data_IF_194681963450
#
_entry.id   IF_194681963450
#
_cell.length_a   1.000
_cell.length_b   1.000
_cell.length_c   1.000
_cell.angle_alpha   90.00
_cell.angle_beta   90.00
_cell.angle_gamma   90.00
#
_symmetry.space_group_name_H-M   'P 1'
#
loop_
_entity.id
_entity.type
_entity.pdbx_description
1 polymer ?
#
# COMPACT_ATOMS: atom_id res chain seq x y z
N UNK A 1 19.56 -7.17 12.00
CA UNK A 1 17.64 -7.03 11.94
C UNK A 1 17.65 -8.45 10.90
N UNK A 2 16.54 -8.31 11.43
CA UNK A 2 15.35 -9.61 9.99
C UNK A 2 14.48 -8.95 9.96
N UNK A 3 14.39 -7.91 8.92
CA UNK A 3 13.16 -7.20 8.63
C UNK A 3 11.99 -7.77 8.21
N UNK A 4 11.64 -9.37 7.75
CA UNK A 4 10.55 -9.28 8.15
C UNK A 4 10.69 -11.26 8.04
N UNK A 5 10.23 -11.65 8.82
CA UNK A 5 9.84 -13.16 8.54
C UNK A 5 8.89 -13.92 8.49
N UNK A 6 7.93 -13.92 6.58
CA UNK A 6 6.21 -14.08 7.01
C UNK A 6 6.12 -15.93 6.38
N UNK A 7 5.49 -15.99 7.29
CA UNK A 7 4.50 -17.39 6.83
C UNK A 7 2.73 -16.73 6.55
N UNK A 8 2.05 -17.76 5.77
CA UNK A 8 0.92 -17.60 5.18
C UNK A 8 0.63 -18.35 4.42
N UNK A 9 -1.06 -18.69 4.71
CA UNK A 9 -1.65 -19.78 3.74
C UNK A 9 -2.44 -18.50 3.10
N UNK A 10 -2.33 -19.20 1.81
CA UNK A 10 -4.20 -18.68 0.92
C UNK A 10 -4.49 -19.49 -0.44
N UNK A 11 -5.65 -19.42 -0.28
CA UNK A 11 -6.72 -20.52 -1.39
C UNK A 11 -7.95 -20.15 -1.73
N UNK A 12 -8.41 -21.00 -2.60
CA UNK A 12 -9.94 -20.90 -2.80
C UNK A 12 -10.83 -21.80 -2.23
N UNK A 13 -11.80 -21.16 -1.94
CA UNK A 13 -13.15 -22.17 -1.71
C UNK A 13 -14.16 -22.42 -2.70
N UNK A 14 -14.87 -23.57 -3.07
CA UNK A 14 -15.63 -23.97 -3.82
C UNK A 14 -17.32 -22.86 -3.31
N UNK A 15 -17.25 -22.07 -4.30
CA UNK A 15 -18.47 -20.70 -4.54
C UNK A 15 -17.74 -19.61 -4.47
N UNK A 16 -16.80 -19.22 -5.43
CA UNK A 16 -16.59 -18.15 -5.22
C UNK A 16 -15.52 -17.35 -3.95
N UNK A 17 -15.30 -18.32 -2.79
CA UNK A 17 -14.77 -17.52 -1.96
C UNK A 17 -13.27 -18.08 -1.85
N UNK A 18 -12.40 -16.90 -1.19
CA UNK A 18 -10.91 -17.21 -1.36
C UNK A 18 -10.37 -16.73 0.02
N UNK A 19 -9.48 -16.91 0.57
CA UNK A 19 -8.80 -16.67 2.15
C UNK A 19 -7.23 -16.40 2.03
N UNK A 20 -7.02 -15.48 2.68
CA UNK A 20 -5.15 -15.08 2.82
C UNK A 20 -4.93 -15.43 4.25
N UNK A 21 -4.25 -15.39 5.15
CA UNK A 21 -3.72 -15.35 6.39
C UNK A 21 -2.19 -15.04 6.04
N UNK A 22 -1.40 -14.33 6.70
CA UNK A 22 -0.36 -13.59 7.00
C UNK A 22 0.24 -13.61 8.14
N UNK A 23 1.44 -13.66 8.74
CA UNK A 23 1.81 -13.28 9.83
C UNK A 23 3.07 -13.04 9.66
N UNK A 24 3.68 -12.45 10.53
CA UNK A 24 4.83 -11.53 10.33
C UNK A 24 5.71 -12.14 11.89
N UNK A 25 6.61 -12.61 12.07
CA UNK A 25 7.55 -13.00 12.95
C UNK A 25 9.04 -12.05 13.37
N UNK A 26 9.21 -10.97 12.84
CA UNK A 26 10.26 -10.28 12.59
C UNK A 26 10.21 -10.05 14.29
N UNK A 27 11.22 -9.31 14.41
CA UNK A 27 11.30 -8.70 15.92
C UNK A 27 11.25 -8.88 17.63
N UNK A 28 10.95 -10.10 17.57
CA UNK A 28 10.26 -11.34 18.59
C UNK A 28 8.88 -10.81 18.65
N UNK A 29 8.55 -10.30 17.90
CA UNK A 29 6.90 -10.15 17.86
C UNK A 29 5.78 -10.90 17.02
N UNK A 30 4.96 -11.07 17.15
CA UNK A 30 3.63 -11.66 16.09
C UNK A 30 2.46 -11.18 15.71
N UNK A 31 2.95 -10.73 14.55
CA UNK A 31 1.99 -9.16 13.77
C UNK A 31 0.88 -10.11 13.01
N UNK A 32 0.00 -10.01 12.76
CA UNK A 32 -1.34 -10.18 11.84
C UNK A 32 -0.95 -9.73 10.74
N UNK A 33 -0.61 -9.76 9.58
CA UNK A 33 -0.48 -8.84 8.42
C UNK A 33 -1.47 -9.13 7.60
N UNK A 34 -2.06 -10.19 7.35
CA UNK A 34 -3.28 -10.36 6.17
C UNK A 34 -3.99 -11.22 6.73
N UNK A 35 -5.34 -11.54 7.30
CA UNK A 35 -6.35 -12.13 7.87
C UNK A 35 -8.02 -12.01 6.76
N UNK A 36 -7.68 -12.50 5.41
CA UNK A 36 -9.01 -12.16 4.88
C UNK A 36 -9.92 -13.63 4.55
N UNK A 37 -11.21 -12.70 4.33
CA UNK A 37 -11.82 -13.34 3.08
C UNK A 37 -12.60 -13.13 2.25
N UNK A 38 -12.43 -13.12 1.10
CA UNK A 38 -13.11 -12.51 -0.15
C UNK A 38 -14.00 -13.18 -0.84
N UNK A 39 -14.54 -12.51 -1.35
CA UNK A 39 -15.73 -13.39 -2.44
C UNK A 39 -15.82 -12.81 -4.10
N UNK A 40 -15.56 -13.57 -4.58
CA UNK A 40 -15.82 -13.19 -6.34
C UNK A 40 -16.75 -13.01 -6.56
N UNK A 41 -17.24 -12.06 -7.18
CA UNK A 41 -18.65 -11.89 -7.90
C UNK A 41 -18.75 -11.18 -9.62
N UNK A 42 -17.87 -11.55 -10.48
CA UNK A 42 -17.24 -10.93 -11.32
C UNK A 42 -16.13 -10.10 -11.47
N UNK A 43 -17.05 -9.12 -12.22
CA UNK A 43 -16.54 -7.59 -11.95
C UNK A 43 -16.18 -7.22 -10.80
N UNK A 44 -16.74 -7.52 -9.79
CA UNK A 44 -16.49 -7.58 -8.39
C UNK A 44 -15.99 -8.20 -7.51
N UNK A 45 -15.32 -7.75 -6.55
CA UNK A 45 -14.60 -8.41 -5.18
C UNK A 45 -14.63 -8.09 -4.06
N UNK A 46 -15.67 -8.87 -2.92
CA UNK A 46 -15.36 -8.47 -1.83
C UNK A 46 -15.06 -8.86 -0.89
N UNK A 47 -14.20 -8.00 -0.11
CA UNK A 47 -13.44 -8.54 1.05
C UNK A 47 -13.62 -8.18 2.51
N UNK A 48 -13.45 -9.40 3.54
CA UNK A 48 -13.54 -8.93 4.95
C UNK A 48 -12.67 -9.02 5.57
N UNK A 49 -12.04 -8.23 6.77
CA UNK A 49 -10.51 -8.64 7.38
C UNK A 49 -9.89 -7.62 7.16
N UNK A 50 -8.58 -7.77 7.60
CA UNK A 50 -7.32 -7.10 7.48
C UNK A 50 -6.53 -7.06 6.22
N UNK A 51 -6.57 -5.77 5.58
CA UNK A 51 -5.83 -5.82 4.48
C UNK A 51 -5.15 -4.25 4.50
N UNK A 52 -4.62 -4.15 3.50
CA UNK A 52 -3.85 -3.16 2.90
C UNK A 52 -5.39 -1.86 2.76
N UNK A 53 -5.29 -0.68 3.56
CA UNK A 53 -5.91 0.40 2.84
C UNK A 53 -5.26 0.68 1.54
N UNK A 54 -6.82 1.70 0.29
CA UNK A 54 -6.16 1.99 -0.89
C UNK A 54 -5.48 3.56 -0.79
N UNK A 55 -4.55 3.09 -0.65
CA UNK A 55 -3.32 4.43 -0.86
C UNK A 55 -1.80 4.04 -1.24
N UNK A 56 -1.57 5.06 -2.49
CA UNK A 56 -0.48 4.57 -3.12
C UNK A 56 0.24 3.38 -3.24
N UNK A 57 0.42 3.43 -4.96
CA UNK A 57 0.95 2.42 -5.65
C UNK A 57 1.91 1.78 -4.83
N UNK A 58 3.29 2.57 -4.43
CA UNK A 58 4.21 1.91 -3.89
C UNK A 58 3.96 0.95 -2.50
N UNK A 59 3.06 1.80 -1.55
CA UNK A 59 2.60 0.51 -0.48
C UNK A 59 1.41 -0.42 -0.74
N UNK A 60 0.75 -0.44 -1.78
CA UNK A 60 0.09 -1.58 -2.63
C UNK A 60 0.40 -2.57 -2.94
N UNK A 61 2.23 -1.79 -3.97
CA UNK A 61 2.90 -2.60 -4.55
C UNK A 61 3.48 -3.59 -3.01
N UNK A 62 3.56 -4.86 -3.18
CA UNK A 62 4.84 -6.23 -2.72
C UNK A 62 6.22 -5.46 -1.92
N UNK A 63 6.40 -5.64 -1.46
CA UNK A 63 7.80 -4.82 -0.77
C UNK A 63 8.86 -5.59 -1.38
N UNK A 64 8.72 -6.92 -1.75
CA UNK A 64 9.39 -7.99 -2.36
C UNK A 64 9.28 -7.35 -4.40
N UNK A 65 8.91 -6.48 -4.51
CA UNK A 65 8.83 -6.12 -6.05
C UNK A 65 8.99 -4.99 -5.71
N UNK A 66 9.53 -3.61 -5.02
CA UNK A 66 10.17 -2.43 -4.89
C UNK A 66 11.49 -1.85 -5.98
N UNK A 67 11.73 -0.92 -6.24
CA UNK A 67 13.36 -0.78 -6.85
C UNK A 67 14.33 -0.77 -5.76
N UNK A 68 14.51 -0.27 -4.73
CA UNK A 68 14.30 0.33 -3.49
C UNK A 68 14.69 -1.16 -2.24
N UNK A 69 15.49 -1.03 -0.82
CA UNK A 69 15.47 -1.62 -0.31
C UNK A 69 14.29 -1.62 0.50
N UNK A 70 13.89 -0.38 0.55
CA UNK A 70 12.63 0.49 1.53
C UNK A 70 11.56 1.26 0.64
N UNK A 71 10.78 1.23 0.98
CA UNK A 71 9.73 2.37 0.14
C UNK A 71 10.18 3.31 0.50
N UNK A 72 9.70 4.45 -0.50
CA UNK A 72 9.59 5.82 -0.22
C UNK A 72 8.88 6.02 0.76
N UNK A 73 10.00 7.14 1.46
CA UNK A 73 10.14 7.94 3.01
C UNK A 73 7.89 8.64 3.71
N UNK A 74 7.83 8.35 2.55
CA UNK A 74 6.52 9.57 2.50
C UNK A 74 5.19 7.86 3.58
N UNK A 75 4.83 6.72 2.99
CA UNK A 75 4.64 5.25 3.07
C UNK A 75 4.78 5.19 4.26
N UNK A 76 6.04 5.38 5.25
CA UNK A 76 6.15 5.60 6.46
C UNK A 76 5.47 7.00 7.33
N UNK A 77 6.03 7.82 6.82
CA UNK A 77 5.71 8.97 7.33
C UNK A 77 4.24 9.12 7.85
N UNK A 78 3.52 8.71 6.60
CA UNK A 78 2.00 8.91 6.53
C UNK A 78 1.28 7.29 7.80
N UNK A 79 1.70 6.45 7.29
CA UNK A 79 1.19 5.64 8.04
C UNK A 79 0.23 4.78 8.11
N UNK A 80 0.63 4.83 6.28
CA UNK A 80 0.00 3.83 5.50
C UNK A 80 0.04 1.84 5.74
N UNK A 81 -1.45 1.65 6.08
CA UNK A 81 -0.86 0.20 7.20
C UNK A 81 -2.11 -0.84 6.86
N UNK A 82 -1.85 -1.69 7.01
CA UNK A 82 -3.55 -2.74 6.77
C UNK A 82 -3.93 -2.30 8.29
N UNK A 83 -5.47 -2.12 7.76
CA UNK A 83 -6.54 -2.16 8.88
C UNK A 83 -7.64 -3.22 9.05
N UNK A 84 -8.73 -3.51 9.54
CA UNK A 84 -9.79 -4.34 9.62
C UNK A 84 -10.57 -3.50 8.97
N UNK A 85 -11.24 -4.42 8.06
CA UNK A 85 -12.36 -3.51 7.45
C UNK A 85 -13.13 -4.74 6.35
N UNK A 86 -14.21 -3.86 5.76
CA UNK A 86 -15.04 -4.31 4.94
C UNK A 86 -14.72 -3.56 2.98
N UNK A 87 -14.43 -4.15 1.83
CA UNK A 87 -14.14 -3.61 0.93
C UNK A 87 -14.79 -4.26 0.07
N UNK A 88 -14.74 -3.39 -1.23
CA UNK A 88 -15.44 -3.84 -2.61
C UNK A 88 -14.28 -3.40 -3.93
N UNK A 89 -13.38 -3.99 -4.66
CA UNK A 89 -12.77 -3.80 -5.76
C UNK A 89 -13.89 -4.28 -6.48
N UNK A 90 -13.57 -3.06 -7.50
CA UNK A 90 -14.22 -3.51 -9.43
C UNK A 90 -13.29 -3.47 -10.56
N UNK A 91 -13.06 -4.23 -11.34
CA UNK A 91 -12.75 -4.18 -12.22
C UNK A 91 -12.92 -4.28 -13.76
N UNK A 92 -13.17 -3.21 -14.20
CA UNK A 92 -13.42 -3.71 -15.96
C UNK A 92 -12.39 -3.08 -17.02
N UNK A 93 -12.17 -4.09 -17.50
CA UNK A 93 -10.71 -3.37 -18.47
C UNK A 93 -9.64 -2.50 -18.16
N UNK A 94 -9.49 -1.42 -18.79
CA UNK A 94 -7.89 -1.02 -17.69
C UNK A 94 -8.69 0.09 -16.75
N UNK A 95 -9.83 -0.18 -16.32
CA UNK A 95 -10.49 0.79 -15.37
C UNK A 95 -10.58 -0.29 -13.91
N UNK A 96 -9.61 0.45 -12.91
CA UNK A 96 -10.23 -0.20 -11.78
C UNK A 96 -10.57 0.56 -10.88
N UNK A 97 -11.47 0.45 -9.47
CA UNK A 97 -11.77 1.39 -8.92
C UNK A 97 -11.56 0.01 -7.11
N UNK A 98 -11.31 0.59 -6.38
CA UNK A 98 -11.86 0.07 -4.79
C UNK A 98 -11.62 0.95 -3.71
N UNK A 99 -12.83 0.43 -3.03
CA UNK A 99 -13.28 1.37 -1.72
C UNK A 99 -13.60 0.57 -0.36
N UNK A 100 -13.33 1.14 0.55
CA UNK A 100 -14.32 0.57 1.88
C UNK A 100 -13.66 1.33 2.98
N UNK A 101 -14.60 0.93 3.99
CA UNK A 101 -14.61 1.30 5.29
C UNK A 101 -13.82 0.30 6.34
N UNK A 102 -13.24 1.03 7.13
CA UNK A 102 -12.27 -0.05 8.32
C UNK A 102 -12.23 0.72 9.25
N UNK A 103 -11.50 0.12 10.79
CA UNK A 103 -11.52 0.19 11.68
C UNK A 103 -9.83 0.28 11.98
N UNK A 104 -9.66 0.10 12.93
CA UNK A 104 -7.86 -0.44 13.32
C UNK A 104 -7.19 -1.44 12.84
N UNK A 105 -5.49 -1.24 13.09
CA UNK A 105 -4.90 -3.20 12.70
C UNK A 105 -5.22 -3.57 14.15
N UNK A 106 -5.42 -4.93 13.40
CA UNK A 106 -6.08 -6.12 14.21
C UNK A 106 -4.77 -5.98 15.31
N UNK A 107 -3.52 -6.00 15.11
CA UNK A 107 -2.58 -5.94 16.02
C UNK A 107 -3.01 -4.80 17.35
N UNK A 108 -3.60 -3.69 17.05
CA UNK A 108 -4.16 -2.63 17.91
C UNK A 108 -5.17 -2.79 18.61
N UNK A 109 -5.97 -3.80 17.96
CA UNK A 109 -7.10 -4.01 18.72
C UNK A 109 -7.70 -4.41 20.15
N UNK A 110 -6.43 -4.92 20.85
CA UNK A 110 -6.30 -5.37 22.14
C UNK A 110 -7.01 -4.02 23.26
N UNK A 111 -6.94 -2.87 22.95
CA UNK A 111 -7.26 -2.02 23.87
C UNK A 111 -8.04 -1.60 23.56
N UNK A 112 -9.64 -1.32 24.18
CA UNK A 112 -11.07 -0.87 23.84
C UNK A 112 -11.09 0.90 23.94
N UNK A 113 -9.45 1.35 23.63
CA UNK A 113 -9.52 2.76 23.65
C UNK A 113 -9.27 2.75 21.86
N UNK A 114 -8.96 1.74 21.92
CA UNK A 114 -8.74 1.94 19.69
C UNK A 114 -10.22 2.11 19.05
N UNK A 115 -10.88 3.04 19.14
CA UNK A 115 -12.51 3.50 18.27
C UNK A 115 -11.78 3.89 16.89
N UNK A 116 -11.09 4.06 16.19
CA UNK A 116 -10.78 4.55 14.73
C UNK A 116 -11.86 3.97 14.29
N UNK A 117 -12.17 5.27 12.80
CA UNK A 117 -12.47 4.17 12.06
C UNK A 117 -12.17 4.72 10.64
N UNK A 118 -12.00 4.36 9.62
CA UNK A 118 -11.91 5.42 7.94
C UNK A 118 -12.80 4.58 6.85
N UNK A 119 -12.81 5.83 5.68
CA UNK A 119 -13.40 5.55 4.64
C UNK A 119 -11.67 5.92 3.69
N UNK A 120 -11.56 4.55 3.12
CA UNK A 120 -10.45 4.67 2.05
C UNK A 120 -10.81 4.41 0.52
N UNK A 121 -10.55 5.01 -0.27
CA UNK A 121 -11.02 4.71 -1.82
C UNK A 121 -9.66 5.53 -3.23
N UNK A 122 -9.51 4.33 -4.10
CA UNK A 122 -8.58 4.48 -4.85
C UNK A 122 -9.32 4.49 -6.64
N UNK A 123 -8.89 5.09 -6.91
CA UNK A 123 -9.24 4.89 -9.18
C UNK A 123 -8.24 4.82 -9.42
N UNK A 124 -8.02 3.78 -10.45
CA UNK A 124 -7.11 3.67 -11.40
C UNK A 124 -7.43 3.44 -13.12
N UNK A 125 -6.34 3.92 -13.94
CA UNK A 125 -6.64 3.88 -15.82
C UNK A 125 -4.97 3.05 -16.06
N UNK A 126 -5.47 1.96 -16.37
CA UNK A 126 -4.00 1.53 -17.07
C UNK A 126 -3.98 1.19 -18.44
N UNK A 127 -4.24 1.66 -19.52
CA UNK A 127 -3.92 1.23 -20.43
C UNK A 127 -2.88 0.73 -21.11
N UNK A 128 -2.92 -0.38 -21.90
CA UNK A 128 -1.54 -0.75 -22.57
C UNK A 128 -1.81 -0.17 -24.09
N UNK A 129 -1.07 1.22 -24.17
CA UNK A 129 -0.70 1.83 -25.89
C UNK A 129 0.30 1.15 -26.90
N UNK A 130 -0.04 0.02 -26.84
CA UNK A 130 0.90 -0.88 -28.24
C UNK A 130 2.23 -1.27 -27.84
N UNK A 131 1.93 -1.63 -26.53
CA UNK A 131 3.13 -2.55 -25.37
C UNK A 131 3.91 -1.11 -24.72
N UNK A 132 3.43 -0.49 -24.44
CA UNK A 132 3.59 0.92 -23.22
C UNK A 132 2.22 0.91 -22.55
N UNK A 133 2.72 -0.02 -21.17
CA UNK A 133 1.57 0.37 -19.97
C UNK A 133 1.44 1.48 -19.69
N UNK A 134 0.71 2.30 -19.19
CA UNK A 134 0.58 3.20 -18.39
C UNK A 134 0.25 3.13 -17.14
N UNK A 135 0.04 4.10 -16.25
CA UNK A 135 -0.72 3.87 -15.14
C UNK A 135 -0.73 5.42 -14.58
N UNK A 136 -2.29 5.45 -14.26
CA UNK A 136 -2.68 7.05 -13.77
C UNK A 136 -3.85 6.34 -12.77
N UNK A 137 -3.37 6.90 -11.54
CA UNK A 137 -4.43 6.86 -10.51
C UNK A 137 -3.98 7.92 -9.42
N UNK A 138 -5.55 7.54 -9.01
CA UNK A 138 -5.82 8.92 -7.63
C UNK A 138 -6.70 8.13 -6.02
N UNK A 139 -6.10 8.60 -4.90
CA UNK A 139 -6.82 7.65 -3.91
C UNK A 139 -7.10 9.07 -2.95
N UNK A 140 -7.99 8.89 -2.15
CA UNK A 140 -8.82 9.68 -1.31
C UNK A 140 -8.98 8.83 0.17
N UNK A 141 -8.46 9.20 1.26
CA UNK A 141 -8.51 8.40 2.65
C UNK A 141 -9.07 9.74 3.42
N UNK A 142 -10.09 9.42 4.44
CA UNK A 142 -10.40 10.03 5.65
C UNK A 142 -10.55 9.06 6.93
N UNK A 143 -10.06 9.50 7.89
CA UNK A 143 -9.75 8.76 9.20
C UNK A 143 -10.26 9.52 10.59
N UNK A 144 -11.12 9.43 11.11
CA UNK A 144 -11.42 9.69 12.12
C UNK A 144 -10.95 8.97 13.40
N UNK A 145 -10.13 9.53 14.48
CA UNK A 145 -9.64 9.00 15.52
C UNK A 145 -10.59 8.49 16.91
N UNK A 146 -11.48 9.31 16.72
CA UNK A 146 -12.42 9.28 17.62
C UNK A 146 -12.08 9.20 18.95
N UNK A 147 -11.80 8.77 20.41
CA UNK A 147 -11.77 8.78 21.55
C UNK A 147 -10.19 8.51 22.21
N UNK A 148 -9.17 8.26 21.08
CA UNK A 148 -8.01 8.35 21.05
C UNK A 148 -7.44 9.03 20.12
N UNK A 149 -7.78 10.19 20.29
CA UNK A 149 -6.76 11.24 19.39
C UNK A 149 -5.21 11.30 19.49
N UNK A 150 -4.47 11.09 18.20
CA UNK A 150 -3.13 11.55 18.32
C UNK A 150 -2.79 10.86 17.48
N UNK A 151 -1.41 11.27 16.50
CA UNK A 151 -0.44 10.82 15.59
C UNK A 151 0.91 11.35 15.40
N UNK A 152 1.52 10.70 14.49
CA UNK A 152 2.65 10.89 14.23
C UNK A 152 3.45 10.94 13.42
N UNK A 153 3.79 11.92 12.42
CA UNK A 153 4.17 12.00 11.33
C UNK A 153 5.57 12.02 11.16
N UNK A 154 6.53 10.50 11.04
CA UNK A 154 8.00 10.78 11.24
C UNK A 154 8.05 9.04 9.39
N UNK A 155 9.60 9.79 9.62
CA UNK A 155 10.43 8.79 8.06
C UNK A 155 11.88 8.21 8.62
N UNK A 156 11.88 7.21 8.62
CA UNK A 156 13.79 6.94 8.49
C UNK A 156 14.32 7.05 7.30
N UNK A 157 15.47 7.44 7.41
CA UNK A 157 16.16 7.60 6.12
C UNK A 157 16.66 6.50 5.36
N UNK A 158 15.19 6.03 4.58
CA UNK A 158 15.32 4.70 3.49
C UNK A 158 16.58 3.36 4.50
N UNK A 159 16.54 3.73 5.49
CA UNK A 159 17.64 2.59 6.73
C UNK A 159 16.42 2.01 7.60
N UNK A 160 15.66 0.49 7.92
CA UNK A 160 15.49 0.28 8.95
C UNK A 160 16.53 0.23 9.95
N UNK A 161 17.52 0.14 9.81
CA UNK A 161 18.51 -0.75 11.36
C UNK A 161 19.27 0.98 11.87
N UNK A 162 18.10 1.11 11.69
CA UNK A 162 18.44 3.13 12.81
C UNK A 162 17.04 3.91 13.41
N UNK A 163 17.15 3.82 14.66
CA UNK A 163 16.12 4.48 15.51
C UNK A 163 15.94 5.99 14.69
N UNK A 164 16.50 6.90 14.23
CA UNK A 164 16.99 8.10 13.49
C UNK A 164 16.07 8.93 12.81
N UNK A 165 15.23 9.81 12.85
CA UNK A 165 14.14 10.50 11.83
C UNK A 165 14.79 11.91 11.88
N UNK A 166 14.90 11.47 10.06
CA UNK A 166 15.11 13.46 10.14
C UNK A 166 13.68 13.99 9.89
N UNK A 167 12.80 13.49 9.68
CA UNK A 167 11.45 14.28 9.76
C UNK A 167 10.59 13.41 10.79
N UNK A 168 10.11 13.92 11.69
CA UNK A 168 9.36 13.65 12.83
C UNK A 168 8.70 14.55 13.65
N UNK A 169 7.39 15.04 13.21
CA UNK A 169 6.68 15.82 14.40
C UNK A 169 6.22 16.11 15.57
N UNK A 170 7.07 14.77 16.33
CA UNK A 170 6.03 14.71 17.59
C UNK A 170 5.12 14.17 17.55
N UNK A 171 4.51 14.02 18.63
CA UNK A 171 3.03 13.22 19.34
C UNK A 171 2.22 14.45 18.55
N UNK A 172 1.12 14.47 17.84
CA UNK A 172 0.20 15.12 17.38
C UNK A 172 -1.03 15.18 18.20
N UNK A 173 -1.82 15.76 18.74
CA UNK A 173 -3.26 15.58 19.30
C UNK A 173 -4.84 15.84 18.19
N UNK A 174 -4.46 14.83 16.84
CA UNK A 174 -5.14 14.81 15.59
C UNK A 174 -6.50 14.16 15.95
N UNK A 175 -7.48 14.92 15.88
CA UNK A 175 -8.56 13.97 16.13
C UNK A 175 -9.51 13.30 14.55
N UNK A 176 -9.08 14.26 13.57
CA UNK A 176 -8.88 13.66 12.12
C UNK A 176 -7.93 13.62 11.21
N UNK A 177 -7.88 12.80 10.15
CA UNK A 177 -6.82 12.42 9.08
C UNK A 177 -7.38 12.68 7.61
N UNK A 178 -7.46 13.57 6.84
CA UNK A 178 -8.06 13.41 5.71
C UNK A 178 -6.50 13.74 4.56
N UNK A 179 -6.18 12.13 3.98
CA UNK A 179 -5.11 12.64 2.84
C UNK A 179 -5.50 12.45 1.34
N UNK A 180 -5.32 13.02 -0.01
CA UNK A 180 -5.41 13.04 -0.97
C UNK A 180 -3.87 12.13 -2.01
N UNK A 181 -4.15 11.27 -2.83
CA UNK A 181 -3.15 10.53 -3.36
C UNK A 181 -3.02 10.96 -5.19
N UNK A 182 -2.24 11.01 -5.65
CA UNK A 182 -2.00 10.98 -7.21
C UNK A 182 -1.08 10.12 -7.23
N UNK A 183 -1.14 9.48 -8.23
CA UNK A 183 -0.17 8.29 -9.25
C UNK A 183 -0.08 8.53 -10.26
N UNK A 184 0.92 8.27 -10.66
CA UNK A 184 1.69 7.77 -12.15
C UNK A 184 2.82 7.17 -12.54
N UNK A 185 2.62 6.13 -13.50
CA UNK A 185 3.71 5.27 -13.88
C UNK A 185 3.52 4.40 -15.66
N UNK A 186 4.74 4.42 -15.77
CA UNK A 186 4.72 3.99 -17.70
C UNK A 186 5.66 3.02 -17.51
N UNK A 187 5.33 1.89 -18.38
CA UNK A 187 6.80 0.93 -18.49
C UNK A 187 6.37 0.74 -20.08
N UNK A 188 7.89 0.76 -20.61
CA UNK A 188 8.17 0.58 -21.84
C UNK A 188 9.04 -0.21 -22.01
N UNK A 189 8.79 -1.45 -22.23
CA UNK A 189 9.96 -2.57 -22.75
C UNK A 189 10.72 -2.89 -21.24
N UNK A 190 11.90 -2.72 -21.47
CA UNK A 190 13.17 -2.75 -20.19
C UNK A 190 12.83 -0.96 -19.47
N UNK A 191 12.67 -0.54 -19.60
CA UNK A 191 12.25 0.88 -19.27
C UNK A 191 10.98 1.21 -18.10
N UNK A 192 10.67 1.72 -17.11
CA UNK A 192 10.06 2.42 -16.33
C UNK A 192 10.16 3.76 -15.46
N UNK A 193 9.12 4.30 -15.37
CA UNK A 193 9.26 5.44 -14.41
C UNK A 193 7.81 5.52 -13.68
N UNK A 194 7.54 6.05 -12.62
CA UNK A 194 6.88 5.97 -11.32
C UNK A 194 7.03 7.28 -10.51
N UNK A 195 5.50 8.08 -10.19
CA UNK A 195 5.65 8.92 -9.93
C UNK A 195 4.57 9.14 -8.37
N UNK A 196 4.75 9.46 -7.45
CA UNK A 196 3.70 9.90 -6.67
C UNK A 196 3.44 11.16 -5.58
N UNK A 197 2.24 11.58 -5.31
CA UNK A 197 2.42 12.56 -4.84
C UNK A 197 0.98 12.83 -3.77
N UNK A 198 1.48 13.23 -2.29
CA UNK A 198 0.31 12.78 -1.66
C UNK A 198 0.34 13.81 -0.24
N UNK A 199 -0.77 14.05 -0.07
CA UNK A 199 -1.16 15.26 1.20
C UNK A 199 -1.71 14.75 2.23
N UNK A 200 -1.46 14.90 3.07
CA UNK A 200 -2.35 14.94 4.22
C UNK A 200 -2.49 15.80 5.24
N UNK A 201 -3.59 16.30 5.55
CA UNK A 201 -4.25 17.03 5.92
C UNK A 201 -4.77 16.48 7.85
N UNK A 202 -4.25 17.33 8.92
CA UNK A 202 -4.60 16.73 10.38
C UNK A 202 -5.42 17.60 10.93
N UNK A 203 -6.45 17.17 11.51
CA UNK A 203 -7.27 18.16 12.00
C UNK A 203 -6.75 18.15 13.37
N UNK A 204 -6.49 19.57 14.53
CA UNK A 204 -6.00 19.38 15.62
C UNK A 204 -7.15 20.23 16.27
N UNK A 205 -7.77 20.13 17.10
CA UNK A 205 -8.56 20.84 18.04
C UNK A 205 -8.17 21.72 18.38
N UNK A 206 -9.02 22.88 18.50
CA UNK A 206 -7.67 24.29 19.02
C UNK A 206 -6.81 24.99 18.29
N UNK A 207 -5.99 24.06 17.28
CA UNK A 207 -5.00 24.48 16.51
C UNK A 207 -5.02 24.95 15.22
N UNK A 208 -4.05 25.49 14.14
CA UNK A 208 -4.09 25.47 13.12
C UNK A 208 -3.53 23.88 12.19
N UNK A 209 -5.00 23.79 11.58
CA UNK A 209 -4.74 22.19 11.04
C UNK A 209 -3.36 22.05 9.89
N UNK A 210 -2.26 21.85 9.89
CA UNK A 210 -1.44 21.28 8.98
C UNK A 210 -1.73 20.04 8.07
N UNK A 211 -1.48 20.74 6.63
CA UNK A 211 -0.87 19.40 5.34
C UNK A 211 0.61 19.45 5.45
N UNK A 212 0.50 18.04 5.74
CA UNK A 212 1.76 17.43 5.05
C UNK A 212 1.85 16.99 3.64
N UNK A 213 3.12 17.15 3.04
CA UNK A 213 3.18 16.97 1.86
C UNK A 213 4.35 15.74 1.73
N UNK A 214 3.98 14.41 0.56
CA UNK A 214 5.37 13.48 0.60
C UNK A 214 5.23 13.18 -0.41
N UNK A 215 5.99 12.55 -1.19
CA UNK A 215 6.17 11.97 -2.34
C UNK A 215 7.19 11.63 -2.88
N UNK A 216 7.19 10.78 -4.49
CA UNK A 216 8.49 10.37 -4.89
C UNK A 216 8.37 10.44 -6.49
N UNK A 217 9.84 10.45 -6.90
CA UNK A 217 9.79 10.27 -8.42
C UNK A 217 10.82 9.10 -8.58
N UNK A 218 10.49 8.14 -9.25
CA UNK A 218 11.60 6.90 -9.71
C UNK A 218 11.74 6.85 -11.73
N UNK A 219 13.04 6.36 -11.44
CA UNK A 219 13.03 5.30 -12.69
C UNK A 219 14.08 4.48 -13.08
N UNK A 220 13.63 3.26 -13.32
CA UNK A 220 14.42 1.94 -13.84
C UNK A 220 14.50 1.55 -15.02
N UNK A 221 15.78 0.94 -15.58
CA UNK A 221 15.93 0.20 -16.91
C UNK A 221 16.60 -1.09 -16.37
N UNK A 222 16.19 -2.29 -17.06
CA UNK A 222 16.42 -3.30 -16.89
C UNK A 222 17.63 -3.61 -17.93
N UNK A 223 18.77 -4.03 -17.80
CA UNK A 223 20.26 -4.39 -18.27
C UNK A 223 19.84 -5.42 -19.28
N UNK A 224 19.31 -6.21 -18.81
CA UNK A 224 19.06 -7.82 -19.39
C UNK A 224 17.74 -7.51 -20.48
N UNK A 225 18.26 -8.51 -21.40
CA UNK A 225 17.23 -8.75 -22.53
C UNK A 225 15.90 -8.98 -22.56
N UNK A 226 15.17 -8.30 -22.89
CA UNK A 226 13.79 -8.58 -22.77
C UNK A 226 12.83 -8.77 -21.45
N UNK A 227 13.63 -8.35 -19.81
CA UNK A 227 12.81 -8.05 -19.20
C UNK A 227 12.06 -6.91 -19.16
N UNK A 228 10.99 -7.01 -18.23
CA UNK A 228 10.38 -5.77 -18.01
C UNK A 228 9.72 -5.68 -16.59
N UNK A 229 9.27 -4.61 -16.09
CA UNK A 229 8.39 -4.52 -14.86
C UNK A 229 7.18 -5.08 -15.26
N UNK A 230 6.68 -6.08 -14.11
CA UNK A 230 5.69 -6.22 -13.84
C UNK A 230 4.98 -5.68 -13.83
N UNK A 231 3.50 -5.77 -13.98
CA UNK A 231 2.41 -4.83 -13.91
C UNK A 231 1.61 -5.21 -14.01
N UNK A 232 0.28 -5.52 -12.95
CA UNK A 232 -1.67 -5.55 -13.01
C UNK A 232 -2.32 -5.41 -12.10
N UNK A 233 -3.19 -5.26 -12.12
CA UNK A 233 -4.61 -4.90 -10.85
C UNK A 233 -4.12 -3.78 -10.16
N UNK A 234 -3.59 -2.91 -11.20
CA UNK A 234 -3.39 -1.72 -10.21
C UNK A 234 -1.92 -1.01 -9.57
N UNK A 235 -1.35 -2.06 -9.76
CA UNK A 235 0.10 -2.17 -9.04
C UNK A 235 1.73 -2.79 -9.47
N UNK A 236 2.57 -2.52 -9.34
CA UNK A 236 3.53 -3.24 -10.04
C UNK A 236 3.31 -4.98 -9.24
N UNK A 237 4.18 -6.10 -10.19
CA UNK A 237 4.39 -7.28 -10.05
C UNK A 237 5.65 -7.33 -9.88
N UNK A 238 5.83 -9.02 -9.71
CA UNK A 238 7.05 -9.87 -9.53
C UNK A 238 7.52 -9.61 -10.95
N UNK A 239 8.97 -8.43 -11.05
CA UNK A 239 9.80 -8.93 -12.96
C UNK A 239 9.87 -10.70 -12.76
N UNK A 240 9.75 -10.75 -14.01
CA UNK A 240 9.88 -12.44 -14.73
C UNK A 240 11.11 -12.15 -15.63
N UNK A 241 12.21 -12.68 -15.44
CA UNK A 241 13.79 -13.20 -16.49
C UNK A 241 12.47 -13.28 -17.72
N UNK A 242 13.25 -13.18 -18.79
CA UNK A 242 12.75 -13.15 -20.43
C UNK A 242 13.88 -14.48 -20.68
N UNK A 243 14.73 -15.01 -19.70
CA UNK A 243 15.74 -15.79 -19.80
C UNK A 243 15.92 -16.34 -18.16
N UNK A 244 16.21 -18.40 -18.41
CA UNK A 244 16.38 -18.94 -16.96
C UNK A 244 18.08 -18.55 -16.93
N UNK A 245 18.74 -18.55 -15.96
CA UNK A 245 19.76 -18.97 -15.44
C UNK A 245 19.96 -19.65 -16.44
N UNK A 246 19.50 -21.25 -16.54
CA UNK A 246 19.95 -22.02 -18.15
C UNK A 246 19.89 -21.39 -19.13
N UNK A 247 19.70 -20.70 -19.39
CA UNK A 247 19.52 -19.91 -20.94
C UNK A 247 20.65 -19.01 -21.27
N UNK A 248 21.02 -18.81 -20.23
CA UNK A 248 21.54 -17.53 -20.18
C UNK A 248 21.40 -16.23 -19.50
N UNK A 249 19.92 -16.19 -18.66
CA UNK A 249 19.95 -15.26 -17.99
C UNK A 249 20.72 -14.98 -17.03
N UNK A 250 20.52 -13.88 -16.36
CA UNK A 250 21.16 -13.51 -14.92
C UNK A 250 20.03 -13.61 -13.91
#
# INVERSE_FOLDING_TARGET
>A
EVRRVRLGARGAIPGGFAYKIEVDFADYDVNVNDAILGYDAGDFEFTVGQHNTFQSLEELTSSRFISFMERAGFTDAFGFQRRVGISVNYANGDFRWDGGVFTANINDLTDDSVNAYSFDTRATYSPDLNGTQLHLGGSFHHRDLQDNPGARYRQRPAYHGTDTRFINTGALNVAEETSYGLETAVIHGPFHAVAEAHWMNADLPGMANPTFFGGYVEAGYFLTGGDSRGYSSGKFQRPRPARTIDEGGI
#
